data_IF_968418907624
#
_entry.id   IF_968418907624
#
_cell.length_a   1.000
_cell.length_b   1.000
_cell.length_c   1.000
_cell.angle_alpha   90.00
_cell.angle_beta   90.00
_cell.angle_gamma   90.00
#
_symmetry.space_group_name_H-M   'P 1'
#
loop_
_entity.id
_entity.type
_entity.pdbx_description
1 polymer ?
#
# COMPACT_ATOMS: atom_id res chain seq x y z
N UNK A 1 -1.57 12.89 1.94
CA UNK A 1 -1.74 11.53 2.72
C UNK A 1 -1.92 10.51 0.75
N UNK A 2 -3.17 11.19 0.33
CA UNK A 2 -4.46 10.39 -0.39
C UNK A 2 -3.39 9.53 -2.00
N UNK A 3 -2.64 10.61 -2.44
CA UNK A 3 -1.95 10.33 -3.77
C UNK A 3 -1.32 9.21 -4.19
N UNK A 4 -0.60 8.36 -3.88
CA UNK A 4 0.40 7.32 -3.85
C UNK A 4 -0.09 6.53 -3.37
N UNK A 5 -1.01 5.73 -2.81
CA UNK A 5 -1.87 5.00 -2.37
C UNK A 5 -2.64 4.29 -3.40
N UNK A 6 -3.49 4.93 -4.01
CA UNK A 6 -4.59 4.17 -5.10
C UNK A 6 -3.51 4.10 -6.12
N UNK A 7 -2.32 3.74 -6.13
CA UNK A 7 -1.46 3.32 -7.23
C UNK A 7 -1.86 3.01 -9.02
N UNK A 8 -1.12 2.58 -9.37
CA UNK A 8 -1.57 2.25 -10.67
C UNK A 8 -1.59 0.84 -11.08
N UNK A 9 -2.96 0.20 -11.69
CA UNK A 9 -3.00 -0.96 -12.34
C UNK A 9 -1.62 -0.91 -13.55
N UNK A 10 -0.97 -2.13 -13.78
CA UNK A 10 0.25 -2.31 -14.27
C UNK A 10 -0.18 -1.51 -16.13
N UNK A 11 -1.53 -2.09 -16.08
CA UNK A 11 -2.14 -1.44 -17.35
C UNK A 11 -2.61 0.18 -17.44
N UNK A 12 -3.05 0.65 -16.41
CA UNK A 12 -2.94 2.15 -16.21
C UNK A 12 -1.58 2.65 -16.25
N UNK A 13 -0.21 2.13 -15.74
CA UNK A 13 0.61 3.00 -15.91
C UNK A 13 1.38 2.73 -17.49
N UNK A 14 0.98 1.46 -18.25
CA UNK A 14 1.41 1.87 -19.59
C UNK A 14 0.55 2.67 -20.26
N UNK A 15 -0.54 3.31 -20.29
CA UNK A 15 -1.29 4.35 -20.33
C UNK A 15 -0.75 5.86 -20.15
N UNK A 16 -0.40 5.64 -18.71
CA UNK A 16 -0.22 7.01 -17.94
C UNK A 16 1.74 7.14 -18.63
N UNK A 17 2.46 6.56 -18.78
CA UNK A 17 3.94 6.81 -19.06
C UNK A 17 3.89 6.03 -20.56
N UNK A 18 4.49 6.78 -21.23
CA UNK A 18 5.01 7.57 -22.37
C UNK A 18 6.40 6.30 -22.22
N UNK A 19 6.21 4.99 -21.48
CA UNK A 19 7.66 3.73 -21.71
C UNK A 19 7.22 3.15 -23.27
N UNK A 20 6.60 3.13 -24.42
CA UNK A 20 6.63 2.98 -25.38
C UNK A 20 7.57 3.87 -26.64
N UNK A 21 8.13 4.79 -25.97
CA UNK A 21 8.82 5.80 -26.22
C UNK A 21 10.32 4.94 -26.70
N UNK A 22 11.02 4.31 -25.96
CA UNK A 22 12.13 3.13 -25.95
C UNK A 22 12.31 1.95 -26.07
N UNK A 23 10.88 1.54 -26.01
CA UNK A 23 10.78 0.12 -26.42
C UNK A 23 10.78 -0.84 -24.99
N UNK A 24 11.01 -0.31 -23.33
CA UNK A 24 10.89 -1.03 -22.64
C UNK A 24 9.29 -1.56 -21.75
N UNK A 25 9.49 -2.98 -21.80
CA UNK A 25 8.49 -2.93 -21.04
C UNK A 25 8.05 -2.79 -19.53
N UNK A 26 6.85 -1.98 -19.31
CA UNK A 26 6.39 -1.43 -18.15
C UNK A 26 6.14 -2.87 -16.81
N UNK A 27 6.41 -3.66 -16.59
CA UNK A 27 6.68 -4.69 -15.90
C UNK A 27 8.40 -4.61 -15.79
N UNK A 28 8.66 -4.69 -16.61
CA UNK A 28 10.52 -4.56 -16.07
C UNK A 28 10.45 -3.34 -15.70
N UNK A 29 10.20 -2.16 -16.14
CA UNK A 29 10.75 -0.74 -14.95
C UNK A 29 9.72 -0.93 -14.18
N UNK A 30 8.89 -1.83 -13.86
CA UNK A 30 8.25 -2.05 -12.14
C UNK A 30 9.12 -3.00 -11.77
N UNK A 31 9.48 -3.56 -12.09
CA UNK A 31 10.80 -4.82 -11.62
C UNK A 31 11.39 -3.93 -10.67
N UNK A 32 12.05 -3.07 -11.75
CA UNK A 32 13.74 -2.18 -11.83
C UNK A 32 13.32 -1.24 -10.11
N UNK A 33 12.00 -1.05 -10.23
CA UNK A 33 11.68 0.21 -9.10
C UNK A 33 11.71 -0.78 -7.70
N UNK A 34 10.73 -1.51 -7.97
CA UNK A 34 11.05 -2.32 -6.51
C UNK A 34 12.41 -2.82 -6.15
N UNK A 35 13.02 -3.90 -6.99
CA UNK A 35 14.72 -3.71 -6.91
C UNK A 35 15.49 -2.79 -6.19
N UNK A 36 15.06 -1.79 -6.70
CA UNK A 36 16.00 -0.17 -6.14
C UNK A 36 14.82 0.02 -4.83
N UNK A 37 13.54 -0.16 -4.11
CA UNK A 37 12.84 0.39 -3.11
C UNK A 37 12.14 1.32 -3.20
N UNK A 38 11.78 1.98 -4.84
CA UNK A 38 11.17 3.00 -4.97
C UNK A 38 9.92 2.87 -4.44
N UNK A 39 9.44 1.72 -5.49
CA UNK A 39 7.93 0.66 -4.98
C UNK A 39 7.59 -0.27 -4.44
N UNK A 40 6.86 -0.24 -3.80
CA UNK A 40 6.35 -1.97 -3.21
C UNK A 40 4.90 -2.27 -3.98
N UNK A 41 5.29 -3.77 -4.37
CA UNK A 41 4.61 -4.82 -5.07
C UNK A 41 3.51 -5.21 -3.66
N UNK A 42 2.25 -4.75 -3.51
CA UNK A 42 1.25 -5.40 -3.33
C UNK A 42 0.37 -6.24 -3.48
N UNK A 43 0.18 -6.69 -4.45
CA UNK A 43 0.24 -7.79 -5.37
C UNK A 43 1.01 -7.64 -6.74
N UNK A 44 0.69 -8.62 -7.46
CA UNK A 44 1.86 -8.45 -8.69
C UNK A 44 1.32 -7.20 -10.19
N UNK A 45 -0.28 -7.05 -9.53
CA UNK A 45 -0.68 -6.24 -10.54
C UNK A 45 -0.84 -4.61 -9.55
N UNK A 46 -0.67 -4.73 -8.45
CA UNK A 46 -1.02 -3.43 -7.87
C UNK A 46 0.10 -3.01 -7.15
N UNK A 47 1.10 -1.78 -7.36
CA UNK A 47 2.30 -1.29 -6.85
C UNK A 47 1.50 -0.14 -6.21
N UNK A 48 2.38 0.63 -4.92
CA UNK A 48 2.19 1.80 -4.84
C UNK A 48 3.84 2.56 -4.57
N UNK A 49 4.01 3.77 -4.73
CA UNK A 49 5.06 4.51 -4.52
C UNK A 49 5.68 4.29 -2.72
N UNK A 50 6.99 4.04 -2.17
CA UNK A 50 7.32 3.26 -1.09
C UNK A 50 7.15 4.48 0.15
N UNK A 51 7.36 5.78 -0.59
CA UNK A 51 6.98 7.28 0.19
C UNK A 51 5.75 6.86 0.69
N UNK A 52 4.77 6.67 -0.23
CA UNK A 52 3.22 6.48 0.51
C UNK A 52 2.76 5.65 1.43
N UNK A 53 3.44 4.18 1.46
CA UNK A 53 3.33 3.08 2.63
C UNK A 53 4.02 3.53 3.55
N UNK A 54 5.66 4.70 3.31
CA UNK A 54 5.31 4.85 4.77
C UNK A 54 4.88 6.12 5.10
N UNK A 55 4.05 6.91 4.43
CA UNK A 55 3.18 7.46 5.25
C UNK A 55 1.95 6.89 5.67
N UNK A 56 1.38 5.91 5.22
CA UNK A 56 0.06 4.66 5.22
C UNK A 56 0.60 4.52 6.69
N UNK A 57 2.05 3.72 7.03
CA UNK A 57 2.38 3.36 8.53
C UNK A 57 2.20 4.50 9.10
N UNK A 58 3.04 5.67 9.24
CA UNK A 58 2.66 6.57 10.45
C UNK A 58 1.65 7.20 10.67
N UNK A 59 0.72 6.81 9.39
CA UNK A 59 -0.85 7.31 9.83
C UNK A 59 -1.63 6.15 10.85
N UNK A 60 -1.34 5.11 10.10
CA UNK A 60 -1.84 3.44 10.84
C UNK A 60 -1.36 3.56 12.64
N UNK A 61 -0.05 4.01 12.93
CA UNK A 61 0.73 4.31 14.28
C UNK A 61 -0.14 5.91 14.81
N UNK A 62 -0.33 6.54 14.71
CA UNK A 62 -1.27 7.59 15.45
C UNK A 62 -2.62 7.10 15.40
N UNK A 63 -3.13 6.62 14.53
CA UNK A 63 -4.46 6.16 14.36
C UNK A 63 -4.89 4.72 16.17
N UNK A 64 -3.99 3.69 15.18
CA UNK A 64 -3.89 2.83 16.62
C UNK A 64 -3.67 3.13 18.05
N UNK A 65 -2.81 4.72 18.16
CA UNK A 65 -2.08 5.33 19.28
C UNK A 65 -3.79 5.62 20.04
N UNK A 66 -4.54 6.20 18.76
CA UNK A 66 -5.84 7.41 19.28
C UNK A 66 -6.73 6.19 19.62
N UNK A 67 -6.99 5.14 18.63
CA UNK A 67 -8.41 4.50 18.79
C UNK A 67 -8.33 2.84 18.63
N UNK A 68 -7.30 2.38 18.93
CA UNK A 68 -6.34 1.45 19.17
C UNK A 68 -6.83 -0.15 18.09
N UNK A 69 -7.97 0.07 17.54
CA UNK A 69 -8.89 -0.62 16.19
C UNK A 69 -9.08 -0.26 15.35
N UNK A 70 -9.28 -1.08 14.32
CA UNK A 70 -10.16 -0.31 12.87
C UNK A 70 -10.72 -1.54 12.23
N UNK A 71 -12.13 -1.18 11.42
CA UNK A 71 -12.68 -1.94 10.44
C UNK A 71 -12.23 -1.46 9.30
N UNK A 72 -12.54 -2.13 8.10
CA UNK A 72 -12.54 -1.61 6.83
C UNK A 72 -12.66 -0.27 6.77
N UNK A 73 -13.99 0.33 7.03
CA UNK A 73 -14.92 1.62 6.46
C UNK A 73 -13.82 2.36 7.57
N UNK A 74 -13.17 2.59 8.50
CA UNK A 74 -12.18 3.23 9.31
C UNK A 74 -11.15 3.48 8.26
N UNK A 75 -10.63 2.08 7.66
CA UNK A 75 -9.50 1.95 7.03
C UNK A 75 -9.72 2.77 5.38
N UNK A 76 -10.92 2.70 5.11
CA UNK A 76 -11.35 3.46 3.97
C UNK A 76 -11.48 5.22 3.97
N UNK A 77 -12.16 4.76 5.32
CA UNK A 77 -11.89 6.80 5.59
C UNK A 77 -10.88 7.39 5.92
N UNK A 78 -9.55 6.36 6.13
CA UNK A 78 -8.45 6.74 6.19
C UNK A 78 -7.62 7.53 5.48
N UNK A 79 -8.14 6.20 4.01
CA UNK A 79 -7.21 5.98 2.42
C UNK A 79 -7.73 6.57 1.10
N UNK A 80 -8.79 6.56 1.49
CA UNK A 80 -10.17 6.96 0.07
C UNK A 80 -10.28 5.42 -0.59
N UNK A 81 -9.32 4.19 -0.39
CA UNK A 81 -9.19 3.19 -0.64
C UNK A 81 -10.53 2.48 -1.19
N UNK A 82 -10.84 2.15 -2.47
CA UNK A 82 -11.75 1.31 -2.80
C UNK A 82 -11.44 0.10 -2.59
N UNK A 83 -12.86 -0.99 -2.37
CA UNK A 83 -12.67 -2.65 -1.83
C UNK A 83 -11.62 -3.52 -2.75
N UNK A 84 -11.31 -2.63 -3.82
CA UNK A 84 -10.60 -3.66 -4.72
C UNK A 84 -8.74 -3.31 -4.47
N UNK A 85 -8.78 -1.82 -4.23
CA UNK A 85 -7.29 -1.95 -4.02
C UNK A 85 -6.97 -1.96 -1.99
N UNK A 86 -8.01 -1.27 -1.42
CA UNK A 86 -8.14 -1.58 0.19
C UNK A 86 -8.04 -3.11 0.45
N UNK A 87 -8.57 -3.89 0.25
CA UNK A 87 -8.27 -5.20 0.70
C UNK A 87 -7.15 -6.09 0.65
N UNK A 88 -6.46 -6.09 -0.68
CA UNK A 88 -5.08 -5.97 -1.08
C UNK A 88 -4.24 -5.60 0.16
N UNK A 89 -4.35 -4.05 -0.04
CA UNK A 89 -3.70 -3.15 0.83
C UNK A 89 -3.51 -3.92 2.19
N UNK A 90 -4.47 -3.88 2.73
CA UNK A 90 -4.84 -4.46 4.33
C UNK A 90 -4.09 -6.02 4.25
N UNK A 91 -4.18 -6.89 3.87
CA UNK A 91 -3.82 -8.07 3.55
C UNK A 91 -2.52 -8.21 3.13
N UNK A 92 -1.44 -7.62 2.55
CA UNK A 92 -0.47 -6.56 2.29
C UNK A 92 0.31 -6.33 3.83
N UNK A 93 -0.51 -5.20 4.81
CA UNK A 93 -0.17 -5.07 5.81
C UNK A 93 -0.19 -6.39 6.81
N UNK A 94 -0.91 -7.38 7.11
CA UNK A 94 -0.89 -8.14 7.65
C UNK A 94 -0.04 -9.28 6.92
N UNK A 95 0.19 -9.19 5.93
CA UNK A 95 1.23 -10.10 5.87
C UNK A 95 2.84 -9.94 6.30
N UNK A 96 2.86 -8.63 6.26
CA UNK A 96 4.17 -8.35 6.62
C UNK A 96 3.88 -7.24 8.44
N UNK A 97 3.00 -8.13 9.00
CA UNK A 97 3.16 -8.14 10.64
C UNK A 97 2.59 -6.77 11.02
N UNK A 98 2.65 -5.66 9.81
CA UNK A 98 1.73 -4.17 10.26
C UNK A 98 0.62 -3.76 11.04
N UNK A 99 -0.07 -4.66 10.70
CA UNK A 99 -1.58 -5.20 11.29
C UNK A 99 -1.48 -6.50 11.67
N UNK A 100 -2.93 -6.87 12.33
CA UNK A 100 -3.21 -8.36 12.52
C UNK A 100 -4.79 -8.16 12.23
N UNK A 101 -5.57 -8.89 11.95
CA UNK A 101 -6.89 -9.27 11.86
C UNK A 101 -7.39 -9.92 13.25
N UNK A 102 -8.50 -9.26 13.57
CA UNK A 102 -9.21 -10.40 14.61
C UNK A 102 -10.70 -9.77 14.62
N UNK A 103 -10.79 -11.18 14.32
CA UNK A 103 -12.39 -10.82 13.72
C UNK A 103 -12.75 -10.51 12.27
N UNK A 104 -13.57 -9.17 12.63
CA UNK A 104 -13.97 -7.74 11.65
C UNK A 104 -12.85 -6.53 11.64
N UNK A 105 -12.06 -6.93 13.21
CA UNK A 105 -10.99 -5.56 13.16
C UNK A 105 -9.83 -5.74 12.56
N UNK A 106 -8.88 -4.85 12.63
CA UNK A 106 -7.65 -4.76 12.70
C UNK A 106 -7.26 -4.10 14.09
N UNK A 107 -5.79 -4.75 13.97
CA UNK A 107 -5.11 -4.21 15.65
C UNK A 107 -3.97 -3.69 15.23
N UNK A 108 -2.91 -3.22 15.57
CA UNK A 108 -1.53 -2.69 15.20
C UNK A 108 -0.89 -4.13 15.48
N UNK A 109 -0.10 -4.57 14.17
CA UNK A 109 1.24 -5.42 14.56
C UNK A 109 2.19 -5.34 15.04
N UNK A 110 3.52 -6.24 15.26
CA UNK A 110 4.25 -6.13 15.92
C UNK A 110 5.56 -5.35 15.07
N UNK A 111 5.65 -5.47 13.57
CA UNK A 111 6.22 -4.58 13.19
C UNK A 111 6.13 -3.28 12.81
N UNK A 112 5.20 -2.40 13.48
CA UNK A 112 4.37 -1.17 13.02
C UNK A 112 4.91 -0.63 14.65
N UNK A 113 5.07 -0.99 15.71
CA UNK A 113 5.41 -0.91 17.02
C UNK A 113 7.09 -0.51 16.94
N UNK A 114 7.91 -1.84 15.80
CA UNK A 114 9.62 -1.82 16.14
C UNK A 114 9.98 -0.56 15.44
N UNK A 115 9.58 0.74 14.50
CA UNK A 115 9.88 2.13 14.34
C UNK A 115 10.07 2.90 15.13
N UNK A 116 11.00 2.28 16.12
CA UNK A 116 11.95 3.38 16.89
C UNK A 116 13.16 3.87 16.44
#
# INVERSE_FOLDING_TARGET
LAAGLAGSDAADLDAALPVGAGGHDVAEYLRYLVAGGRAVAVTPDYHVHADALAGLRSSLRVYFRDEGNFKFADFRGLTGLSRKLGIPMLEYLDANKLTRRVGDLRVAGPALSEDT
#
